data_IF_432704865262
#
_entry.id   IF_432704865262
#
_cell.length_a   1.000
_cell.length_b   1.000
_cell.length_c   1.000
_cell.angle_alpha   90.00
_cell.angle_beta   90.00
_cell.angle_gamma   90.00
#
_symmetry.space_group_name_H-M   'P 1'
#
loop_
_entity.id
_entity.type
_entity.pdbx_description
1 polymer ?
#
# COMPACT_ATOMS: atom_id res chain seq x y z
N UNK A 1 10.26 14.90 -3.88
CA UNK A 1 10.21 15.13 -5.05
C UNK A 1 9.13 14.65 -5.65
N UNK A 2 7.39 15.23 -5.69
CA UNK A 2 6.39 14.79 -6.34
C UNK A 2 6.53 14.81 -7.45
N UNK A 3 5.66 13.64 -7.95
CA UNK A 3 5.86 13.35 -9.35
C UNK A 3 4.24 13.53 -9.86
N UNK A 4 3.97 14.16 -10.29
CA UNK A 4 2.37 14.51 -10.57
C UNK A 4 2.46 14.10 -12.40
N UNK A 5 2.03 12.98 -12.79
CA UNK A 5 1.24 12.46 -13.97
C UNK A 5 0.24 13.02 -14.20
N UNK A 6 0.18 13.65 -15.63
CA UNK A 6 -1.67 14.37 -15.49
C UNK A 6 -2.64 13.80 -15.14
N UNK A 7 -3.27 14.15 -14.10
CA UNK A 7 -4.57 13.69 -13.52
C UNK A 7 -4.21 12.58 -12.45
N UNK A 8 -3.19 12.46 -11.69
CA UNK A 8 -3.07 11.43 -11.01
C UNK A 8 -2.10 12.01 -9.62
N UNK A 9 -2.52 12.15 -8.53
CA UNK A 9 -2.09 12.83 -7.32
C UNK A 9 -1.17 11.63 -6.57
N UNK A 10 -0.14 12.16 -6.57
CA UNK A 10 0.91 10.90 -5.44
C UNK A 10 1.20 11.68 -4.47
N UNK A 11 0.73 11.51 -3.25
CA UNK A 11 0.76 11.80 -2.01
C UNK A 11 1.41 10.91 -1.01
N UNK A 12 2.79 11.28 -0.74
CA UNK A 12 3.55 10.16 -0.03
C UNK A 12 3.53 11.23 1.81
N UNK A 13 3.31 9.69 2.24
CA UNK A 13 3.59 9.62 3.76
C UNK A 13 4.59 9.19 4.51
N UNK A 14 5.14 9.85 4.61
CA UNK A 14 6.78 9.36 5.73
C UNK A 14 6.65 9.32 6.97
N UNK A 15 6.66 8.62 7.97
CA UNK A 15 6.20 8.20 8.93
C UNK A 15 7.56 8.55 9.86
N UNK A 16 7.34 9.39 11.03
CA UNK A 16 8.84 10.39 11.87
C UNK A 16 9.41 9.78 12.15
N UNK A 17 11.00 10.64 11.22
CA UNK A 17 11.99 9.65 11.68
C UNK A 17 12.23 10.26 12.98
N UNK A 18 13.00 9.60 14.04
CA UNK A 18 12.96 9.45 15.55
C UNK A 18 14.51 9.69 15.11
N UNK A 19 14.60 11.53 15.36
CA UNK A 19 16.12 12.02 15.39
C UNK A 19 16.70 11.95 16.49
N UNK A 20 18.02 10.95 16.55
CA UNK A 20 18.66 10.32 17.84
C UNK A 20 19.59 10.48 17.64
N UNK A 21 20.91 11.10 18.25
CA UNK A 21 22.11 11.04 17.77
C UNK A 21 23.16 9.92 18.34
N UNK A 22 23.60 9.02 17.69
CA UNK A 22 24.77 8.73 17.99
C UNK A 22 24.63 6.90 17.81
N UNK A 23 25.61 6.23 16.91
CA UNK A 23 26.40 4.92 17.31
C UNK A 23 24.79 3.42 16.76
N UNK A 24 25.37 3.04 15.57
CA UNK A 24 25.31 1.93 14.91
C UNK A 24 23.48 2.28 14.04
N UNK A 25 23.90 2.66 13.03
CA UNK A 25 22.58 3.22 11.74
C UNK A 25 22.25 1.54 11.71
N UNK A 26 21.74 1.03 12.75
CA UNK A 26 20.04 0.10 12.69
C UNK A 26 19.15 0.76 11.87
N UNK A 27 19.80 0.96 10.43
CA UNK A 27 18.77 1.23 9.51
C UNK A 27 17.77 0.49 9.46
N UNK A 28 16.37 0.48 10.04
CA UNK A 28 15.52 0.32 10.03
C UNK A 28 15.06 1.46 8.98
N UNK A 29 14.76 0.62 8.00
CA UNK A 29 14.66 1.98 6.59
C UNK A 29 13.39 1.90 6.69
N UNK A 30 12.36 3.25 7.43
CA UNK A 30 11.20 3.26 7.05
C UNK A 30 10.45 2.94 5.90
N UNK A 31 9.83 2.07 5.18
CA UNK A 31 9.03 2.40 4.05
C UNK A 31 8.33 2.89 3.22
N UNK A 32 9.04 4.09 2.07
CA UNK A 32 8.07 4.86 1.63
C UNK A 32 6.70 4.23 1.53
N UNK A 33 5.58 4.69 1.72
CA UNK A 33 3.99 4.58 1.66
C UNK A 33 3.75 6.20 0.58
N UNK A 34 3.45 5.58 -0.71
CA UNK A 34 2.98 6.38 -1.74
C UNK A 34 1.57 6.40 -1.84
N UNK A 35 0.10 7.40 -1.58
CA UNK A 35 -0.73 6.86 -2.31
C UNK A 35 -1.12 7.39 -3.26
N UNK A 36 -1.41 6.78 -4.35
CA UNK A 36 -2.00 7.06 -5.80
C UNK A 36 -3.54 7.35 -6.30
N UNK A 37 -3.90 8.52 -6.19
CA UNK A 37 -5.13 9.17 -6.02
C UNK A 37 -5.58 9.94 -7.33
N UNK A 38 -6.94 9.23 -8.22
CA UNK A 38 -6.93 10.45 -9.17
C UNK A 38 -8.37 9.81 -9.82
N UNK A 39 -9.47 9.60 -10.73
CA UNK A 39 -10.63 9.23 -10.93
C UNK A 39 -10.74 8.26 -11.81
N UNK A 40 -11.70 7.55 -11.88
CA UNK A 40 -12.06 6.89 -13.00
C UNK A 40 -11.12 6.56 -14.21
N UNK A 41 -10.39 6.06 -14.94
CA UNK A 41 -10.13 5.89 -16.33
C UNK A 41 -8.95 6.74 -16.53
N UNK A 42 -8.05 7.90 -15.53
CA UNK A 42 -7.04 8.69 -15.83
C UNK A 42 -5.91 7.61 -15.55
N UNK A 43 -5.74 6.05 -15.20
CA UNK A 43 -4.43 5.72 -15.98
C UNK A 43 -3.63 5.54 -14.75
N UNK A 44 -3.89 5.29 -13.15
CA UNK A 44 -3.39 5.89 -12.11
C UNK A 44 -2.69 3.75 -12.13
N UNK A 45 -3.37 2.61 -12.50
CA UNK A 45 -3.12 1.77 -12.64
C UNK A 45 -1.47 1.07 -13.72
N UNK A 46 -1.59 1.73 -14.53
CA UNK A 46 -0.72 2.02 -15.77
C UNK A 46 0.43 2.83 -15.07
N UNK A 47 0.70 4.07 -15.06
CA UNK A 47 1.55 4.63 -14.02
C UNK A 47 2.22 3.94 -12.86
N UNK A 48 1.40 3.69 -11.89
CA UNK A 48 1.91 2.79 -10.87
C UNK A 48 2.55 1.36 -11.04
N UNK A 49 2.03 0.87 -12.29
CA UNK A 49 2.92 -0.28 -12.85
C UNK A 49 4.41 -0.32 -13.58
N UNK A 50 3.91 1.01 -14.00
CA UNK A 50 5.56 1.94 -14.77
C UNK A 50 6.30 2.06 -13.31
N UNK A 51 5.89 2.95 -12.80
CA UNK A 51 6.69 3.07 -11.45
C UNK A 51 7.71 1.74 -10.46
N UNK A 52 6.60 1.00 -10.30
CA UNK A 52 7.05 -0.16 -9.88
C UNK A 52 8.25 -0.99 -10.64
N UNK A 53 8.08 -0.86 -11.82
CA UNK A 53 9.08 -1.56 -12.88
C UNK A 53 10.58 -0.81 -12.41
N UNK A 54 10.22 0.39 -12.39
CA UNK A 54 11.45 1.19 -12.84
C UNK A 54 12.03 1.76 -11.54
N UNK A 55 11.89 1.66 -10.08
CA UNK A 55 12.25 2.27 -9.24
C UNK A 55 12.45 1.90 -7.55
N UNK A 56 12.09 0.40 -8.02
CA UNK A 56 12.15 -0.76 -6.73
C UNK A 56 11.65 -0.46 -5.59
N UNK A 57 10.16 0.00 -6.24
CA UNK A 57 9.00 -0.15 -5.76
C UNK A 57 8.04 -1.11 -5.85
N UNK A 58 6.72 -1.50 -5.23
CA UNK A 58 5.81 -2.45 -5.22
C UNK A 58 4.64 -1.63 -5.42
N UNK A 59 3.68 -1.87 -6.33
CA UNK A 59 2.79 -1.63 -6.31
C UNK A 59 1.83 -2.45 -5.27
N UNK A 60 0.93 -2.17 -4.82
CA UNK A 60 -0.35 -2.70 -4.02
C UNK A 60 -1.62 -2.38 -4.53
N UNK A 61 -2.64 -3.01 -4.55
CA UNK A 61 -3.81 -2.88 -4.80
C UNK A 61 -4.81 -3.56 -3.78
N UNK A 62 -5.58 -1.83 -3.31
CA UNK A 62 -6.62 -2.76 -2.12
C UNK A 62 -7.89 -3.64 -2.54
N UNK A 63 -8.06 -3.42 -3.78
CA UNK A 63 -9.11 -4.66 -3.92
C UNK A 63 -8.77 -5.81 -4.26
N UNK A 64 -7.25 -5.84 -4.58
CA UNK A 64 -6.75 -7.03 -4.64
C UNK A 64 -5.88 -7.86 -3.19
N UNK A 65 -5.72 -7.24 -2.48
CA UNK A 65 -5.27 -7.65 -0.79
C UNK A 65 -6.57 -7.83 0.42
N UNK A 66 -7.92 -7.02 -0.21
CA UNK A 66 -9.37 -7.67 0.30
C UNK A 66 -9.22 -8.93 -0.17
N UNK A 67 -9.49 -9.58 -1.77
CA UNK A 67 -10.07 -10.77 -2.49
C UNK A 67 -8.86 -11.42 -1.92
N UNK A 68 -7.37 -11.30 -1.83
CA UNK A 68 -6.88 -12.15 -1.40
C UNK A 68 -6.87 -12.90 0.36
N UNK A 69 -6.86 -11.51 1.26
CA UNK A 69 -7.36 -12.04 1.86
C UNK A 69 -8.54 -12.83 2.81
N UNK A 70 -9.59 -12.46 1.57
CA UNK A 70 -11.40 -13.40 1.93
C UNK A 70 -10.64 -14.72 1.07
N UNK A 71 -9.64 -15.25 0.74
CA UNK A 71 -9.36 -16.42 0.45
C UNK A 71 -8.82 -16.80 1.63
N UNK A 72 -8.51 -15.95 2.44
CA UNK A 72 -7.45 -17.31 3.74
C UNK A 72 -8.78 -17.31 4.76
N UNK A 73 -8.13 -19.05 5.08
CA UNK A 73 -9.07 -19.11 6.35
C UNK A 73 -8.76 -18.08 7.64
N UNK A 74 -8.20 -17.19 8.04
CA UNK A 74 -8.61 -16.31 9.01
C UNK A 74 -10.33 -15.56 9.34
N UNK A 75 -10.04 -15.45 10.55
CA UNK A 75 -11.17 -14.77 10.96
C UNK A 75 -11.16 -13.55 10.43
N UNK A 76 -10.41 -12.42 9.86
CA UNK A 76 -10.65 -11.65 9.26
C UNK A 76 -10.97 -11.88 7.98
N UNK A 77 -10.14 -12.93 7.07
CA UNK A 77 -10.69 -13.27 5.90
C UNK A 77 -11.87 -13.94 5.86
N UNK A 78 -12.28 -14.55 6.34
CA UNK A 78 -14.25 -14.73 6.88
C UNK A 78 -15.03 -13.85 6.83
N UNK A 79 -14.64 -13.00 7.51
CA UNK A 79 -15.30 -10.99 7.72
C UNK A 79 -15.20 -10.27 6.36
N UNK A 80 -14.12 -10.70 5.97
CA UNK A 80 -14.10 -9.94 4.72
C UNK A 80 -15.12 -10.40 3.10
N UNK A 81 -14.82 -11.91 3.37
CA UNK A 81 -15.56 -12.91 2.54
C UNK A 81 -17.18 -12.24 2.35
N UNK A 82 -17.80 -12.31 3.85
CA UNK A 82 -18.72 -11.93 3.97
C UNK A 82 -19.73 -11.12 3.49
N UNK A 83 -18.26 -9.57 3.95
CA UNK A 83 -18.95 -8.10 3.44
C UNK A 83 -18.66 -7.82 1.85
N UNK A 84 -17.59 -8.57 1.41
CA UNK A 84 -17.54 -8.82 0.05
C UNK A 84 -18.83 -9.88 -0.87
N UNK A 85 -19.23 -10.61 -0.52
CA UNK A 85 -20.68 -11.43 -1.17
C UNK A 85 -21.57 -10.34 -0.67
N UNK A 86 -21.65 -9.85 -0.01
CA UNK A 86 -23.06 -9.12 0.46
C UNK A 86 -22.88 -6.97 -0.09
N UNK A 87 -21.84 -7.39 -0.95
CA UNK A 87 -21.84 -5.88 -1.66
C UNK A 87 -21.17 -4.60 -0.71
N UNK A 88 -21.03 -5.30 0.35
CA UNK A 88 -20.97 -3.83 2.00
C UNK A 88 -19.30 -3.20 1.63
N UNK A 89 -19.65 -2.01 1.91
CA UNK A 89 -17.93 -1.23 1.94
C UNK A 89 -17.34 -1.97 3.76
N UNK A 90 -16.19 -2.15 2.92
CA UNK A 90 -15.36 -2.59 4.07
C UNK A 90 -14.62 -1.88 5.15
N UNK A 91 -14.90 -1.57 6.14
CA UNK A 91 -14.50 -0.51 7.12
C UNK A 91 -12.72 -0.25 7.06
N UNK A 92 -12.37 1.09 7.47
CA UNK A 92 -11.25 1.62 6.79
C UNK A 92 -10.19 0.69 8.15
N UNK A 93 -10.43 0.33 9.52
CA UNK A 93 -10.14 -0.09 10.12
C UNK A 93 -9.03 -1.69 9.83
N UNK A 94 -10.34 -2.27 9.14
CA UNK A 94 -9.81 -3.19 8.33
C UNK A 94 -9.06 -3.63 6.84
N UNK A 95 -9.48 -2.67 6.36
CA UNK A 95 -8.36 -2.23 5.26
C UNK A 95 -6.68 -2.18 5.69
N UNK A 96 -6.54 -1.22 6.64
CA UNK A 96 -5.71 -0.68 7.33
C UNK A 96 -4.82 -1.91 8.01
N UNK A 97 -5.81 -2.51 9.03
CA UNK A 97 -4.94 -4.36 9.49
C UNK A 97 -4.26 -4.85 8.15
N UNK A 98 -5.26 -5.00 7.11
CA UNK A 98 -4.21 -6.16 6.02
C UNK A 98 -3.26 -5.40 5.28
N UNK A 99 -3.40 -4.10 5.06
CA UNK A 99 -2.04 -3.41 4.44
C UNK A 99 -0.94 -3.41 5.36
N UNK A 100 -1.15 -3.41 6.79
CA UNK A 100 -0.06 -2.98 7.49
C UNK A 100 0.73 -4.97 7.52
N UNK A 101 -0.02 -5.82 7.68
CA UNK A 101 0.19 -7.09 7.26
C UNK A 101 0.85 -7.43 6.19
N UNK A 102 0.04 -6.75 4.69
CA UNK A 102 1.54 -7.00 3.86
C UNK A 102 2.24 -5.81 3.38
N UNK A 103 2.12 -5.05 3.99
CA UNK A 103 3.80 -3.94 4.62
C UNK A 103 4.65 -4.48 5.39
N UNK A 104 4.50 -5.50 6.65
CA UNK A 104 5.37 -6.09 7.08
C UNK A 104 5.88 -7.37 6.33
N UNK A 105 4.93 -8.34 5.50
CA UNK A 105 5.57 -9.00 4.68
C UNK A 105 6.82 -8.46 3.27
N UNK A 106 6.73 -7.30 2.74
CA UNK A 106 7.59 -7.00 1.51
C UNK A 106 8.24 -5.84 2.08
N UNK A 107 8.27 -5.19 3.69
CA UNK A 107 9.47 -4.32 3.89
C UNK A 107 10.95 -5.27 4.18
N UNK A 108 10.89 -6.33 4.78
CA UNK A 108 12.42 -7.14 4.58
C UNK A 108 12.86 -7.49 3.05
N UNK A 109 12.18 -7.17 2.39
CA UNK A 109 12.72 -8.08 0.69
C UNK A 109 13.51 -6.33 -0.31
N UNK A 110 14.23 -5.38 1.03
CA UNK A 110 15.12 -4.44 0.25
C UNK A 110 14.50 -3.93 -0.52
N UNK A 111 12.69 -3.51 -0.63
CA UNK A 111 12.23 -2.57 -1.08
C UNK A 111 12.46 -1.27 -1.09
N UNK A 112 12.28 0.46 -1.67
CA UNK A 112 12.25 1.32 -1.46
C UNK A 112 11.36 1.63 -0.79
N UNK A 113 10.08 1.18 -1.27
CA UNK A 113 8.63 1.63 -0.63
C UNK A 113 7.64 0.88 -1.06
N UNK A 114 6.53 1.44 -1.08
CA UNK A 114 5.19 0.88 -1.80
C UNK A 114 3.95 1.47 -2.63
N UNK A 115 3.40 1.50 -3.63
CA UNK A 115 2.67 2.47 -4.39
C UNK A 115 1.20 1.85 -3.96
N UNK A 116 0.52 2.37 -3.37
CA UNK A 116 -1.16 2.46 -2.77
C UNK A 116 -2.19 2.67 -3.90
N UNK A 117 -2.35 1.57 -4.83
CA UNK A 117 -3.85 2.11 -5.94
C UNK A 117 -4.67 1.92 -5.31
N UNK A 118 -5.94 2.40 -5.30
CA UNK A 118 -7.30 2.55 -4.76
C UNK A 118 -7.68 2.68 -3.91
N UNK A 119 -6.97 3.58 -2.92
CA UNK A 119 -7.35 4.05 -1.74
C UNK A 119 -8.77 5.32 -1.78
#
# INVERSE_FOLDING_TARGET
MAFIAKGVEIVSVRAPSRRGRGLAKCLIQIPKVIFVIGGPGCGKGTQCQRIATDSGFRQLTMGELLRLEAQSSSSLGVTIKAMIDQGTIVPGSLAIQILRKELERVVPQGLEGVLLDGF
#
